data_IF_107602509732
#
_entry.id   IF_107602509732
#
_cell.length_a   1.000
_cell.length_b   1.000
_cell.length_c   1.000
_cell.angle_alpha   90.00
_cell.angle_beta   90.00
_cell.angle_gamma   90.00
#
_symmetry.space_group_name_H-M   'P 1'
#
loop_
_entity.id
_entity.type
_entity.pdbx_description
1 polymer ?
#
# COMPACT_ATOMS: atom_id res chain seq x y z
N UNK A 1 -1.37 6.88 4.49
CA UNK A 1 -1.39 7.72 5.37
C UNK A 1 -1.53 9.31 4.50
N UNK A 2 -2.41 9.63 4.58
CA UNK A 2 -3.14 10.51 3.59
C UNK A 2 -2.96 11.65 4.21
N UNK A 3 -2.57 12.35 5.39
CA UNK A 3 -2.25 13.55 6.10
C UNK A 3 -0.55 13.80 6.47
N UNK A 4 -0.13 12.64 6.57
CA UNK A 4 1.32 12.87 7.15
C UNK A 4 1.66 12.39 8.78
N UNK A 5 2.36 13.18 9.10
CA UNK A 5 2.22 12.37 10.74
C UNK A 5 2.17 14.16 11.58
N UNK A 6 1.38 14.27 12.18
CA UNK A 6 0.89 15.29 13.11
C UNK A 6 2.23 16.11 13.66
N UNK A 7 2.69 17.01 13.23
CA UNK A 7 3.84 18.00 14.36
C UNK A 7 3.07 18.18 15.84
N UNK A 8 4.31 17.81 16.33
CA UNK A 8 4.31 17.57 17.94
C UNK A 8 3.45 16.76 18.44
N UNK A 9 3.21 15.57 17.99
CA UNK A 9 2.75 14.34 18.43
C UNK A 9 3.91 13.58 18.74
N UNK A 10 3.45 12.81 19.98
CA UNK A 10 4.33 11.51 20.52
C UNK A 10 5.51 10.67 19.41
N UNK A 11 4.68 10.25 18.32
CA UNK A 11 5.21 10.06 16.87
C UNK A 11 6.28 10.71 16.47
N UNK A 12 5.93 12.01 16.10
CA UNK A 12 7.06 12.94 15.77
C UNK A 12 7.88 13.69 16.35
N UNK A 13 7.98 12.90 17.64
CA UNK A 13 9.39 13.49 18.79
C UNK A 13 10.19 12.19 18.76
N UNK A 14 9.13 10.79 18.58
CA UNK A 14 10.08 9.90 18.49
C UNK A 14 10.74 9.50 17.50
N UNK A 15 10.16 9.44 16.45
CA UNK A 15 10.78 8.97 14.91
C UNK A 15 11.36 10.08 14.20
N UNK A 16 11.77 11.35 14.72
CA UNK A 16 12.32 12.73 14.36
C UNK A 16 12.98 12.30 13.85
N UNK A 17 14.51 11.69 13.98
CA UNK A 17 15.25 11.41 12.88
C UNK A 17 15.22 10.41 11.35
N UNK A 18 13.95 10.08 11.66
CA UNK A 18 13.68 9.19 10.16
C UNK A 18 12.42 10.10 9.65
N UNK A 19 12.01 11.24 10.28
CA UNK A 19 10.66 12.05 9.22
C UNK A 19 11.83 13.15 8.70
N UNK A 20 11.04 13.91 7.43
CA UNK A 20 11.02 14.50 6.71
C UNK A 20 10.21 15.44 6.34
N UNK A 21 9.89 16.67 6.62
CA UNK A 21 9.24 17.94 6.39
C UNK A 21 9.03 18.38 4.81
N UNK A 22 8.44 18.14 3.82
CA UNK A 22 8.47 18.71 2.83
C UNK A 22 7.72 19.73 2.41
N UNK A 23 7.98 20.68 1.30
CA UNK A 23 7.23 21.12 1.13
C UNK A 23 5.46 21.99 1.54
N UNK A 24 5.21 21.47 1.41
CA UNK A 24 4.19 21.44 2.09
C UNK A 24 4.01 21.69 3.51
N UNK A 25 4.83 21.53 4.55
CA UNK A 25 4.93 21.40 5.63
C UNK A 25 4.63 19.98 6.67
N UNK A 26 4.14 19.37 5.91
CA UNK A 26 3.85 18.16 6.13
C UNK A 26 4.89 17.10 6.88
N UNK A 27 5.14 16.70 7.26
CA UNK A 27 6.24 15.21 8.56
C UNK A 27 5.33 13.96 7.66
N UNK A 28 6.46 13.35 7.21
CA UNK A 28 6.37 11.99 6.23
C UNK A 28 7.61 11.29 6.09
N UNK A 29 7.91 9.94 6.21
CA UNK A 29 8.75 9.40 6.09
C UNK A 29 10.03 10.11 5.24
N UNK A 30 11.46 9.90 5.48
CA UNK A 30 12.40 10.31 4.74
C UNK A 30 12.14 9.24 3.16
N UNK A 31 12.08 10.38 2.29
CA UNK A 31 11.84 9.44 0.76
C UNK A 31 13.27 8.83 0.41
N UNK A 32 14.26 8.64 1.44
CA UNK A 32 15.27 7.70 1.38
C UNK A 32 15.49 6.26 2.03
N UNK A 33 16.06 5.65 1.45
CA UNK A 33 16.04 4.31 1.79
C UNK A 33 16.63 3.76 3.27
N UNK A 34 17.52 4.45 3.15
CA UNK A 34 18.43 4.30 4.51
C UNK A 34 18.05 5.19 5.55
N UNK A 35 17.63 6.58 5.54
CA UNK A 35 16.76 7.21 6.48
C UNK A 35 15.61 7.15 6.64
N UNK A 36 14.45 6.68 5.85
CA UNK A 36 13.63 6.63 5.84
C UNK A 36 12.72 5.06 6.46
N UNK A 37 14.02 4.33 6.51
CA UNK A 37 14.03 2.54 7.27
C UNK A 37 13.52 2.82 8.19
N UNK A 38 14.31 3.57 9.32
CA UNK A 38 13.57 3.65 10.72
C UNK A 38 13.12 3.69 11.21
N UNK A 39 11.62 4.61 10.35
CA UNK A 39 10.42 4.48 10.78
C UNK A 39 9.84 3.17 10.08
N UNK A 40 9.66 2.41 8.89
CA UNK A 40 8.92 1.10 9.26
C UNK A 40 9.37 -0.12 10.04
N UNK A 41 11.04 0.79 9.96
CA UNK A 41 11.44 -1.15 10.90
C UNK A 41 10.38 -0.70 12.25
N UNK A 42 10.69 0.81 13.22
CA UNK A 42 9.86 0.90 14.03
C UNK A 42 8.54 0.02 14.40
N UNK A 43 7.68 0.98 13.13
CA UNK A 43 6.19 0.31 12.98
C UNK A 43 5.82 -0.97 12.96
N UNK A 44 6.65 -1.59 12.07
CA UNK A 44 6.54 -3.47 11.27
C UNK A 44 7.04 -3.94 12.76
N UNK A 45 8.10 -3.69 13.51
CA UNK A 45 8.70 -4.20 14.42
C UNK A 45 7.34 -3.84 16.24
N UNK A 46 7.09 -2.81 16.05
CA UNK A 46 5.70 -2.55 16.95
C UNK A 46 4.21 -3.99 16.61
N UNK A 47 3.89 -3.73 15.39
CA UNK A 47 2.90 -4.54 14.53
C UNK A 47 3.17 -6.24 15.01
N UNK A 48 4.65 -6.66 14.41
CA UNK A 48 4.45 -7.98 14.77
C UNK A 48 4.68 -8.39 16.42
N UNK A 49 4.84 -7.53 17.52
CA UNK A 49 4.64 -7.91 18.58
C UNK A 49 3.41 -7.53 18.98
N UNK A 50 2.53 -7.02 18.37
CA UNK A 50 1.34 -7.17 18.70
C UNK A 50 0.22 -8.17 18.28
N UNK A 51 1.06 -9.47 17.28
CA UNK A 51 0.29 -10.26 16.80
C UNK A 51 0.33 -10.36 15.40
N UNK A 52 0.36 -9.36 14.71
CA UNK A 52 0.72 -8.72 13.57
C UNK A 52 0.77 -9.64 12.84
N UNK A 53 0.52 -10.40 11.44
CA UNK A 53 1.23 -11.36 10.54
C UNK A 53 1.39 -10.77 9.39
N UNK A 54 0.37 -9.63 8.89
CA UNK A 54 1.14 -9.08 7.45
C UNK A 54 0.72 -7.33 7.19
N UNK A 55 1.31 -6.72 6.56
CA UNK A 55 0.84 -5.37 6.52
C UNK A 55 0.14 -5.03 4.94
N UNK A 56 -1.02 -4.62 5.27
CA UNK A 56 -1.25 -3.57 3.68
C UNK A 56 -1.02 -2.38 3.88
N UNK A 57 -0.18 -1.21 2.78
CA UNK A 57 0.16 -0.60 3.02
C UNK A 57 -0.55 0.53 2.09
N UNK A 58 -1.70 1.18 2.28
CA UNK A 58 -2.13 1.88 1.16
C UNK A 58 -1.63 3.13 0.78
N UNK A 59 -2.08 4.65 -0.08
CA UNK A 59 -1.78 5.47 -0.77
C UNK A 59 -0.59 5.62 -0.90
N UNK A 60 -0.08 4.52 -1.79
CA UNK A 60 1.69 4.35 -2.40
C UNK A 60 1.61 5.60 -3.19
N UNK A 61 0.44 5.78 -4.06
CA UNK A 61 0.65 6.76 -5.60
C UNK A 61 0.56 8.26 -4.88
N UNK A 62 0.29 8.57 -3.71
CA UNK A 62 0.28 9.52 -3.46
C UNK A 62 1.64 10.48 -2.67
N UNK A 63 2.43 9.55 -3.25
CA UNK A 63 4.42 10.02 -3.27
C UNK A 63 4.33 11.52 -4.51
N UNK A 64 3.27 11.57 -5.37
CA UNK A 64 3.79 12.65 -6.18
C UNK A 64 2.93 13.61 -5.65
N UNK A 65 1.99 13.58 -4.98
CA UNK A 65 1.49 14.84 -4.38
C UNK A 65 2.54 15.44 -2.89
N UNK A 66 2.93 14.59 -2.30
CA UNK A 66 4.11 14.94 -1.49
C UNK A 66 5.00 15.13 -1.45
N UNK A 67 5.76 14.89 -3.01
CA UNK A 67 7.18 15.69 -3.08
C UNK A 67 6.62 16.70 -4.74
N UNK A 68 5.83 17.09 -4.88
CA UNK A 68 5.65 17.95 -6.51
C UNK A 68 6.49 19.43 -5.91
N UNK A 69 7.18 19.89 -6.70
CA UNK A 69 8.04 21.10 -6.54
C UNK A 69 8.93 20.93 -5.51
N UNK A 70 8.97 19.56 -5.14
CA UNK A 70 10.23 19.14 -3.94
C UNK A 70 11.68 18.58 -3.99
N UNK A 71 10.91 17.10 -4.49
CA UNK A 71 11.91 15.90 -5.19
C UNK A 71 11.60 15.23 -6.25
N UNK A 72 12.77 15.34 -6.98
CA UNK A 72 12.07 14.32 -8.83
C UNK A 72 11.81 13.20 -7.84
N UNK A 73 10.16 12.93 -8.62
CA UNK A 73 9.30 12.41 -8.39
C UNK A 73 9.58 10.66 -8.07
N UNK A 74 10.80 10.21 -9.21
CA UNK A 74 11.41 8.67 -9.07
C UNK A 74 12.24 9.01 -8.20
N UNK A 75 13.24 9.48 -7.61
CA UNK A 75 13.64 9.85 -6.35
C UNK A 75 13.37 9.61 -5.13
N UNK A 76 12.00 10.22 -5.16
CA UNK A 76 11.47 10.06 -4.28
C UNK A 76 10.52 8.71 -4.10
N UNK A 77 9.81 8.29 -5.01
CA UNK A 77 9.55 6.90 -4.99
C UNK A 77 10.39 5.56 -4.59
N UNK A 78 11.22 5.64 -5.12
CA UNK A 78 12.27 4.83 -5.11
C UNK A 78 13.14 4.43 -3.66
N UNK A 79 12.68 6.44 -2.69
CA UNK A 79 13.70 6.22 -1.58
C UNK A 79 12.64 5.87 -0.61
N UNK A 80 11.44 6.02 -0.68
CA UNK A 80 10.10 5.69 0.03
C UNK A 80 10.10 4.21 0.16
N UNK A 81 10.00 3.54 -1.20
CA UNK A 81 9.89 2.14 -1.16
C UNK A 81 11.21 1.63 -0.90
N UNK A 82 12.53 2.12 -1.21
CA UNK A 82 13.81 0.93 -0.71
C UNK A 82 13.55 1.36 0.78
N UNK A 83 13.25 2.50 1.71
CA UNK A 83 12.63 2.17 2.99
C UNK A 83 11.68 0.92 3.55
N UNK A 84 10.34 1.24 3.21
CA UNK A 84 9.71 0.74 3.00
C UNK A 84 9.69 -0.97 2.45
N UNK A 85 10.08 -1.39 1.58
CA UNK A 85 10.68 -2.76 1.42
C UNK A 85 11.44 -3.43 2.25
N UNK A 86 12.60 -2.52 1.86
CA UNK A 86 13.64 -3.19 3.33
C UNK A 86 12.73 -3.65 4.89
N UNK A 87 11.87 -3.06 5.09
CA UNK A 87 11.48 -3.38 6.32
C UNK A 87 10.20 -4.65 6.33
N UNK A 88 10.04 -4.95 4.73
CA UNK A 88 9.24 -5.93 4.59
C UNK A 88 9.65 -7.14 5.05
N UNK A 89 10.79 -7.08 5.31
CA UNK A 89 11.51 -8.52 5.96
C UNK A 89 11.15 -8.78 6.72
N UNK A 90 10.30 -7.88 8.26
CA UNK A 90 10.06 -8.31 9.73
C UNK A 90 8.63 -9.46 9.27
N UNK A 91 7.82 -9.54 8.08
CA UNK A 91 6.51 -9.81 7.43
C UNK A 91 7.07 -11.25 6.28
N UNK A 92 8.33 -11.11 6.41
CA UNK A 92 8.53 -12.22 5.43
C UNK A 92 8.10 -11.77 4.07
N UNK A 93 8.17 -10.73 3.86
CA UNK A 93 7.78 -10.32 2.36
C UNK A 93 5.99 -10.36 2.36
N UNK A 94 5.56 -10.64 3.40
CA UNK A 94 3.66 -10.22 3.13
C UNK A 94 3.13 -8.85 3.26
N UNK A 95 3.35 -8.33 2.56
CA UNK A 95 3.09 -6.85 2.36
C UNK A 95 2.02 -6.69 1.39
N UNK A 96 0.84 -6.64 1.22
CA UNK A 96 0.18 -5.53 0.38
C UNK A 96 -0.12 -4.72 -0.27
N UNK A 97 0.58 -4.25 -1.50
CA UNK A 97 0.84 -2.56 -1.92
C UNK A 97 -0.83 -2.37 -1.91
N UNK A 98 -1.25 -1.51 -1.85
CA UNK A 98 -2.45 -0.70 -2.25
C UNK A 98 -2.15 0.30 -3.02
N UNK A 99 -2.68 1.45 -3.75
CA UNK A 99 -3.09 1.98 -4.32
C UNK A 99 -1.98 3.25 -4.58
N UNK A 100 -1.04 1.54 -5.36
CA UNK A 100 0.28 2.16 -6.06
C UNK A 100 0.26 1.26 -7.11
N UNK A 101 -0.59 1.81 -8.18
CA UNK A 101 -0.21 1.06 -9.46
C UNK A 101 0.25 2.22 -10.57
N UNK A 102 0.17 3.40 -10.11
CA UNK A 102 1.24 4.17 -10.75
C UNK A 102 2.80 3.70 -11.36
N UNK A 103 2.77 3.99 -12.24
CA UNK A 103 4.53 3.38 -12.85
C UNK A 103 5.31 3.23 -12.23
N UNK A 104 5.72 4.35 -11.71
CA UNK A 104 7.17 4.81 -10.69
C UNK A 104 6.73 3.98 -9.12
N UNK A 105 5.53 3.75 -9.01
CA UNK A 105 5.40 2.80 -7.35
C UNK A 105 5.54 1.17 -8.18
N UNK A 106 5.07 0.41 -9.07
CA UNK A 106 5.24 -0.40 -9.66
C UNK A 106 6.84 -1.39 -10.21
N UNK A 107 7.42 -0.14 -10.02
CA UNK A 107 9.17 -0.15 -10.61
C UNK A 107 9.74 -0.14 -9.32
N UNK A 108 9.20 0.03 -8.42
CA UNK A 108 10.28 0.34 -7.00
C UNK A 108 9.62 -0.70 -6.11
N UNK A 109 9.45 -1.46 -6.30
CA UNK A 109 9.08 -2.68 -5.32
C UNK A 109 9.74 -3.95 -5.75
N UNK A 110 10.88 -4.16 -5.07
CA UNK A 110 11.64 -5.28 -5.27
C UNK A 110 11.64 -6.78 -4.76
N UNK A 111 10.92 -6.52 -3.60
CA UNK A 111 11.15 -7.33 -2.78
C UNK A 111 9.30 -7.99 -2.42
N UNK A 112 8.66 -7.05 -2.35
CA UNK A 112 7.07 -7.33 -2.31
C UNK A 112 6.28 -7.63 -3.57
N UNK A 113 5.83 -9.09 -3.65
CA UNK A 113 5.25 -9.56 -4.74
C UNK A 113 3.55 -9.29 -5.00
N UNK A 114 2.75 -8.73 -3.84
CA UNK A 114 1.51 -8.63 -3.70
C UNK A 114 0.40 -6.92 -4.19
N UNK A 115 0.58 -6.68 -5.01
CA UNK A 115 -0.48 -5.16 -5.45
C UNK A 115 -2.16 -5.60 -5.43
N UNK A 116 -2.54 -4.47 -5.17
CA UNK A 116 -4.10 -4.27 -5.15
C UNK A 116 -4.16 -3.77 -6.70
N UNK A 117 -4.82 -4.17 -7.86
CA UNK A 117 -5.08 -4.16 -8.93
C UNK A 117 -6.22 -3.11 -9.45
N UNK A 118 -7.20 -2.80 -8.30
CA UNK A 118 -8.24 -2.07 -8.80
C UNK A 118 -8.58 -0.89 -7.67
N UNK A 119 -9.46 -0.10 -7.90
CA UNK A 119 -9.83 0.90 -6.47
C UNK A 119 -10.68 0.00 -5.71
N UNK A 120 -10.87 0.54 -4.73
CA UNK A 120 -11.56 0.17 -3.36
C UNK A 120 -13.14 -0.66 -3.94
N UNK A 121 -13.00 -1.85 -3.84
CA UNK A 121 -14.89 -2.31 -3.38
C UNK A 121 -15.92 -1.52 -2.73
N UNK A 122 -16.46 -1.13 -3.53
CA UNK A 122 -17.78 -0.32 -2.54
C UNK A 122 -19.17 -0.97 -2.52
N UNK A 123 -19.20 -1.54 -1.22
CA UNK A 123 -20.38 -2.91 -1.03
C UNK A 123 -21.59 -2.31 -0.73
N UNK A 124 -21.72 -0.79 -1.00
CA UNK A 124 -23.13 -0.12 -0.75
C UNK A 124 -23.42 0.44 -2.02
N UNK A 125 -22.87 0.68 -3.01
CA UNK A 125 -22.86 1.01 -4.01
C UNK A 125 -23.30 -0.07 -5.32
N UNK A 126 -24.50 0.52 -5.87
CA UNK A 126 -25.28 -0.38 -6.87
C UNK A 126 -24.49 -1.19 -8.29
N UNK A 127 -23.38 -0.37 -8.44
CA UNK A 127 -22.74 -0.88 -9.86
C UNK A 127 -21.38 -1.45 -9.22
N UNK A 128 -21.19 -1.56 -8.16
CA UNK A 128 -19.84 -1.82 -7.00
C UNK A 128 -19.34 -2.84 -7.28
N UNK A 129 -20.34 -3.84 -7.73
CA UNK A 129 -19.28 -5.19 -8.04
C UNK A 129 -19.43 -5.19 -9.59
N UNK A 130 -20.11 -4.93 -10.28
CA UNK A 130 -19.82 -4.67 -12.02
C UNK A 130 -18.49 -3.96 -11.93
N UNK A 131 -18.39 -3.04 -11.99
CA UNK A 131 -17.41 -2.15 -11.81
C UNK A 131 -15.90 -2.34 -11.19
N UNK A 132 -15.69 -2.90 -9.91
CA UNK A 132 -14.92 -3.50 -10.00
C UNK A 132 -14.28 -4.55 -10.05
N UNK A 133 -15.04 -5.82 -10.65
CA UNK A 133 -15.00 -7.22 -11.50
C UNK A 133 -14.16 -6.57 -12.97
N UNK A 134 -15.06 -5.55 -13.48
CA UNK A 134 -14.24 -4.68 -14.72
C UNK A 134 -13.06 -4.14 -14.88
N UNK A 135 -12.56 -3.40 -13.73
CA UNK A 135 -10.96 -2.84 -13.35
C UNK A 135 -10.42 -4.13 -12.73
N UNK A 136 -10.36 -5.20 -12.38
CA UNK A 136 -9.54 -6.24 -12.29
C UNK A 136 -9.31 -7.48 -13.08
N UNK A 137 -10.66 -7.49 -14.13
CA UNK A 137 -10.18 -8.11 -15.31
C UNK A 137 -9.45 -7.27 -16.02
N UNK A 138 -9.56 -5.96 -16.03
CA UNK A 138 -8.78 -5.64 -16.91
C UNK A 138 -7.38 -5.26 -17.03
N UNK A 139 -7.17 -4.96 -15.45
CA UNK A 139 -6.01 -4.55 -15.14
C UNK A 139 -5.42 -5.60 -14.73
N UNK A 140 -5.25 -6.56 -14.76
CA UNK A 140 -4.88 -8.56 -14.21
C UNK A 140 -3.98 -9.04 -15.33
N UNK A 141 -4.11 -8.77 -16.63
CA UNK A 141 -3.40 -9.22 -17.65
C UNK A 141 -2.00 -7.95 -17.92
N UNK A 142 -2.12 -6.91 -17.45
CA UNK A 142 -1.11 -5.92 -17.28
C UNK A 142 -0.23 -6.09 -16.22
N UNK A 143 -0.30 -5.98 -15.25
CA UNK A 143 -0.19 -5.65 -13.68
C UNK A 143 0.67 -7.26 -13.50
N UNK A 144 -0.50 -8.06 -13.50
CA UNK A 144 0.07 -10.09 -13.17
C UNK A 144 1.08 -10.11 -13.76
N UNK A 145 1.94 -9.47 -15.20
CA UNK A 145 3.12 -9.87 -15.65
C UNK A 145 4.30 -9.18 -14.41
N UNK A 146 3.83 -8.45 -13.33
CA UNK A 146 4.93 -7.88 -12.65
C UNK A 146 4.30 -8.49 -10.67
N UNK A 147 3.22 -8.74 -10.76
CA UNK A 147 2.52 -9.02 -9.44
C UNK A 147 1.40 -9.65 -9.21
N UNK A 148 1.38 -10.39 -8.02
CA UNK A 148 0.13 -11.14 -7.79
C UNK A 148 -0.97 -10.05 -7.27
N UNK A 149 -1.73 -10.25 -7.83
CA UNK A 149 -2.93 -8.89 -8.17
C UNK A 149 -3.83 -9.27 -6.82
N UNK A 150 -3.84 -8.22 -6.25
CA UNK A 150 -4.89 -8.60 -5.13
C UNK A 150 -6.16 -7.67 -5.60
N UNK A 151 -7.27 -8.68 -5.57
CA UNK A 151 -8.24 -8.36 -6.09
C UNK A 151 -9.51 -7.48 -4.80
N UNK A 152 -9.02 -7.02 -3.98
CA UNK A 152 -9.60 -6.45 -2.42
C UNK A 152 -10.43 -7.40 -1.80
N UNK A 153 -10.35 -6.77 -0.46
CA UNK A 153 -11.61 -7.75 0.49
C UNK A 153 -12.98 -7.63 -0.38
N UNK A 154 -13.73 -8.08 0.70
CA UNK A 154 -15.10 -8.15 0.46
C UNK A 154 -16.40 -8.36 1.46
N UNK A 155 -17.76 -8.34 1.61
CA UNK A 155 -18.10 -8.62 2.59
C UNK A 155 -18.65 -9.85 2.59
N UNK A 156 -18.72 -11.23 3.39
CA UNK A 156 -19.27 -12.57 3.22
C UNK A 156 -21.23 -12.20 3.50
N UNK A 157 -21.40 -11.41 4.08
CA UNK A 157 -22.85 -10.89 3.78
C UNK A 157 -23.29 -10.16 2.83
N UNK A 158 -22.27 -9.80 2.15
CA UNK A 158 -22.92 -8.70 0.61
C UNK A 158 -23.97 -9.38 -0.31
N UNK A 159 -24.94 -9.18 -1.01
CA UNK A 159 -25.62 -10.09 -1.69
C UNK A 159 -24.90 -10.68 -3.00
N UNK A 160 -23.58 -10.36 -3.42
CA UNK A 160 -22.97 -10.70 -4.38
C UNK A 160 -21.84 -12.16 -3.75
N UNK A 161 -21.86 -11.84 -2.04
CA UNK A 161 -20.86 -12.82 -1.69
C UNK A 161 -20.35 -14.12 -2.40
N UNK A 162 -21.23 -14.78 -2.82
CA UNK A 162 -20.67 -15.99 -3.70
C UNK A 162 -20.26 -16.02 -4.45
N UNK A 163 -20.57 -15.04 -5.60
CA UNK A 163 -20.10 -14.35 -6.65
C UNK A 163 -18.23 -13.84 -6.47
N UNK A 164 -18.19 -13.23 -5.18
CA UNK A 164 -17.06 -12.27 -5.11
C UNK A 164 -16.05 -13.49 -4.68
N UNK A 165 -16.39 -14.60 -3.46
CA UNK A 165 -15.69 -15.40 -3.27
C UNK A 165 -15.20 -16.11 -4.53
N UNK A 166 -16.42 -16.66 -5.33
CA UNK A 166 -15.40 -17.60 -6.70
C UNK A 166 -14.54 -16.60 -7.54
N UNK A 167 -14.55 -15.18 -7.54
CA UNK A 167 -13.68 -14.67 -8.42
C UNK A 167 -12.50 -14.34 -7.63
N UNK A 168 -12.46 -14.32 -6.63
CA UNK A 168 -10.68 -14.20 -6.16
C UNK A 168 -9.77 -15.25 -5.74
N UNK A 169 -11.07 -16.84 -5.78
CA UNK A 169 -10.79 -17.78 -5.24
C UNK A 169 -9.84 -18.16 -7.10
N UNK A 170 -10.61 -17.69 -7.94
CA UNK A 170 -9.69 -17.73 -9.47
C UNK A 170 -8.59 -16.94 -9.93
N UNK A 171 -8.96 -15.31 -9.06
CA UNK A 171 -7.73 -14.48 -8.88
C UNK A 171 -6.47 -15.69 -9.49
N UNK A 172 -5.96 -15.99 -8.59
CA UNK A 172 -4.41 -16.54 -7.99
C UNK A 172 -4.23 -15.37 -6.83
N UNK A 173 -4.83 -14.24 -5.96
CA UNK A 173 -4.17 -13.86 -5.34
C UNK A 173 -4.89 -13.76 -4.06
N UNK A 174 -4.54 -12.83 -2.87
CA UNK A 174 -5.12 -13.19 -1.45
C UNK A 174 -6.39 -13.23 -1.59
N UNK A 175 -7.38 -13.93 -0.57
CA UNK A 175 -8.60 -13.62 -0.03
C UNK A 175 -9.05 -13.73 1.07
N UNK A 176 -9.43 -12.30 1.59
CA UNK A 176 -9.85 -11.47 2.49
C UNK A 176 -10.73 -10.96 2.65
N UNK A 177 -11.59 -10.56 3.80
CA UNK A 177 -12.97 -10.00 4.23
C UNK A 177 -12.71 -8.97 5.25
N UNK A 178 -13.73 -8.21 5.27
CA UNK A 178 -13.58 -7.32 5.92
C UNK A 178 -14.96 -6.84 7.11
N UNK A 179 -15.86 -7.99 6.92
CA UNK A 179 -16.92 -7.89 7.86
C UNK A 179 -16.90 -8.61 9.06
#
# INVERSE_FOLDING_TARGET
>A
YWGGIEPGSDLAAKEQEHLYQNAPGKLIPWPDAAKGYGFYRDWYEYLKREGISFSKVDGQSAVHNYFENDLPLMTATRGMHGALEGAAAYFDGAVINCMGMAAENMFSRPQTAVARNSDDFVPKREDGFAEHLLQNAYNTPYQGELYVCDWDMFWTKHEDAVKHSLLRAISGGPIYVSD
#
